data_IF_119544343046
#
_entry.id   IF_119544343046
#
_cell.length_a   1.000
_cell.length_b   1.000
_cell.length_c   1.000
_cell.angle_alpha   90.00
_cell.angle_beta   90.00
_cell.angle_gamma   90.00
#
_symmetry.space_group_name_H-M   'P 1'
#
loop_
_entity.id
_entity.type
_entity.pdbx_description
1 polymer ?
#
# COMPACT_ATOMS: atom_id res chain seq x y z
N UNK A 1 -14.05 9.06 -4.47
CA UNK A 1 -12.98 8.56 -3.43
C UNK A 1 -13.85 9.11 -2.01
N UNK A 2 -14.41 7.86 -1.67
CA UNK A 2 -15.38 7.92 -0.14
C UNK A 2 -14.26 8.48 1.10
N UNK A 3 -14.59 10.06 1.29
CA UNK A 3 -13.64 10.92 2.37
C UNK A 3 -13.72 9.61 3.78
N UNK A 4 -12.49 10.10 4.29
CA UNK A 4 -11.94 9.71 5.56
C UNK A 4 -13.38 9.22 6.51
N UNK A 5 -14.26 10.10 6.42
CA UNK A 5 -15.30 10.54 7.68
C UNK A 5 -16.47 9.38 6.80
N UNK A 6 -16.70 9.11 5.64
CA UNK A 6 -17.68 8.06 5.40
C UNK A 6 -16.99 6.44 5.82
N UNK A 7 -15.77 6.12 5.94
CA UNK A 7 -15.06 5.30 6.62
C UNK A 7 -15.10 5.10 7.88
N UNK A 8 -15.14 6.06 8.45
CA UNK A 8 -15.38 6.12 10.01
C UNK A 8 -16.49 5.62 10.42
N UNK A 9 -17.69 6.75 9.86
CA UNK A 9 -18.53 6.45 10.38
C UNK A 9 -19.09 5.18 9.51
N UNK A 10 -18.87 4.15 8.89
CA UNK A 10 -19.20 2.82 8.69
C UNK A 10 -18.74 1.68 9.50
N UNK A 11 -17.95 2.32 10.26
CA UNK A 11 -16.87 1.40 10.86
C UNK A 11 -17.59 2.34 12.99
N UNK A 12 -18.68 3.03 12.98
CA UNK A 12 -18.75 3.29 13.96
C UNK A 12 -20.73 3.12 13.91
N UNK A 13 -20.72 2.73 13.00
CA UNK A 13 -22.34 2.06 12.77
C UNK A 13 -22.17 0.72 12.61
N UNK A 14 -21.29 0.14 12.01
CA UNK A 14 -21.01 -1.58 12.09
C UNK A 14 -20.79 -1.76 13.75
N UNK A 15 -19.72 -1.47 14.59
CA UNK A 15 -19.84 -1.20 15.85
C UNK A 15 -20.68 -1.17 16.74
N UNK A 16 -21.84 -0.19 16.11
CA UNK A 16 -23.17 -0.16 17.11
C UNK A 16 -23.91 -1.41 16.69
N UNK A 17 -24.27 -1.90 15.61
CA UNK A 17 -24.65 -2.60 14.93
C UNK A 17 -24.47 -4.67 16.02
N UNK A 18 -22.77 -4.51 16.01
CA UNK A 18 -22.98 -5.80 16.44
C UNK A 18 -23.21 -5.79 17.90
N UNK A 19 -22.70 -4.61 18.75
CA UNK A 19 -23.26 -4.27 19.83
C UNK A 19 -24.79 -4.33 20.48
N UNK A 20 -25.65 -4.50 19.68
CA UNK A 20 -26.74 -4.37 19.30
C UNK A 20 -27.25 -5.97 19.05
N UNK A 21 -26.65 -6.74 18.66
CA UNK A 21 -26.75 -8.38 18.95
C UNK A 21 -27.17 -9.11 20.04
N UNK A 22 -26.25 -9.13 21.11
CA UNK A 22 -26.86 -9.77 22.23
C UNK A 22 -28.45 -9.10 22.58
N UNK A 23 -28.83 -8.27 22.34
CA UNK A 23 -30.09 -8.08 22.60
C UNK A 23 -31.57 -8.54 21.79
N UNK A 24 -31.00 -8.64 20.89
CA UNK A 24 -31.79 -8.77 19.64
C UNK A 24 -31.68 -10.26 19.50
N UNK A 25 -30.84 -11.34 20.00
CA UNK A 25 -30.71 -12.44 20.73
C UNK A 25 -31.43 -13.40 21.50
N UNK A 26 -31.91 -11.97 23.00
CA UNK A 26 -31.50 -12.43 23.74
C UNK A 26 -33.12 -12.80 24.23
N UNK A 27 -32.87 -14.32 24.94
CA UNK A 27 -34.65 -14.42 24.93
C UNK A 27 -35.60 -14.31 26.15
N UNK A 28 -36.46 -14.33 25.37
CA UNK A 28 -37.91 -13.03 25.99
C UNK A 28 -38.55 -12.60 24.88
N UNK A 29 -40.16 -12.24 25.38
CA UNK A 29 -41.22 -11.96 24.46
C UNK A 29 -40.93 -10.26 24.69
N UNK A 30 -40.04 -10.13 23.65
CA UNK A 30 -40.20 -8.30 23.42
C UNK A 30 -39.05 -7.26 23.90
N UNK A 31 -38.93 -6.59 23.18
CA UNK A 31 -37.73 -5.46 23.50
C UNK A 31 -38.43 -4.76 24.64
N UNK A 32 -38.26 -4.88 26.21
CA UNK A 32 -38.49 -4.03 27.28
C UNK A 32 -36.87 -3.40 27.35
N UNK A 33 -37.29 -2.80 28.43
CA UNK A 33 -35.55 -1.98 28.82
C UNK A 33 -35.48 -2.72 30.43
N UNK A 34 -36.13 -3.67 30.55
CA UNK A 34 -36.00 -4.82 31.52
C UNK A 34 -34.99 -5.75 31.32
N UNK A 35 -34.57 -5.79 30.12
CA UNK A 35 -33.93 -7.27 29.85
C UNK A 35 -32.28 -6.58 29.27
N UNK A 36 -32.43 -5.62 29.78
CA UNK A 36 -30.68 -4.91 29.95
C UNK A 36 -30.63 -4.45 31.79
N UNK A 37 -31.73 -5.15 32.18
CA UNK A 37 -31.46 -5.48 34.09
C UNK A 37 -31.00 -6.66 34.21
N UNK A 38 -31.31 -7.67 33.07
CA UNK A 38 -31.25 -9.00 33.04
C UNK A 38 -29.38 -9.19 33.28
N UNK A 39 -28.69 -10.52 33.93
CA UNK A 39 -27.29 -10.47 34.78
C UNK A 39 -26.75 -10.99 33.12
N UNK A 40 -27.57 -12.08 32.36
CA UNK A 40 -27.22 -12.78 31.57
C UNK A 40 -26.73 -12.02 30.04
N UNK A 41 -27.90 -10.57 30.02
CA UNK A 41 -27.67 -9.34 29.09
C UNK A 41 -26.75 -9.19 29.17
N UNK A 42 -26.35 -8.40 30.48
CA UNK A 42 -25.26 -7.20 30.89
C UNK A 42 -23.97 -8.26 30.95
N UNK A 43 -23.82 -9.41 31.11
CA UNK A 43 -22.32 -10.18 31.06
C UNK A 43 -21.82 -10.24 29.51
N UNK A 44 -23.05 -10.45 28.31
CA UNK A 44 -23.16 -10.62 26.74
C UNK A 44 -22.42 -9.71 26.10
N UNK A 45 -22.90 -8.21 26.57
CA UNK A 45 -22.75 -7.04 26.34
C UNK A 45 -21.52 -6.56 26.50
N UNK A 46 -20.94 -6.99 27.74
CA UNK A 46 -19.69 -6.73 28.04
C UNK A 46 -18.80 -7.66 27.44
N UNK A 47 -18.93 -8.89 27.23
CA UNK A 47 -18.08 -9.79 26.44
C UNK A 47 -17.91 -9.05 25.12
N UNK A 48 -19.30 -8.89 24.19
CA UNK A 48 -18.80 -8.24 22.97
C UNK A 48 -18.14 -6.93 22.60
N UNK A 49 -18.35 -5.86 23.86
CA UNK A 49 -17.44 -5.07 23.88
C UNK A 49 -16.03 -5.37 24.17
N UNK A 50 -15.33 -6.28 24.61
CA UNK A 50 -14.00 -6.56 25.18
C UNK A 50 -13.88 -7.27 23.50
N UNK A 51 -14.53 -7.96 22.77
CA UNK A 51 -14.28 -8.55 21.42
C UNK A 51 -14.05 -7.55 20.17
N UNK A 52 -14.81 -5.82 20.73
CA UNK A 52 -14.82 -5.06 19.99
C UNK A 52 -13.29 -3.84 20.47
N UNK A 53 -12.95 -3.92 21.40
CA UNK A 53 -11.64 -4.18 22.18
C UNK A 53 -10.59 -4.16 21.76
N UNK A 54 -10.38 -5.67 21.60
CA UNK A 54 -9.44 -6.59 20.74
C UNK A 54 -9.52 -6.65 19.43
N UNK A 55 -10.75 -6.37 18.59
CA UNK A 55 -10.82 -5.99 17.05
C UNK A 55 -9.43 -4.75 17.04
N UNK A 56 -10.07 -3.66 17.39
CA UNK A 56 -9.21 -2.65 17.25
C UNK A 56 -7.51 -2.25 17.92
N UNK A 57 -7.25 -3.23 19.23
CA UNK A 57 -6.02 -3.55 19.52
C UNK A 57 -5.12 -3.98 18.39
N UNK A 58 -5.94 -5.44 18.12
CA UNK A 58 -5.57 -6.40 17.07
C UNK A 58 -4.72 -5.95 15.97
N UNK A 59 -5.98 -5.23 15.33
CA UNK A 59 -5.98 -4.02 13.52
C UNK A 59 -4.86 -3.25 14.09
N UNK A 60 -5.03 -2.66 15.29
CA UNK A 60 -4.13 -1.09 14.97
C UNK A 60 -2.84 -1.44 15.76
N UNK A 61 -2.22 -2.68 16.50
CA UNK A 61 -1.29 -2.36 17.24
C UNK A 61 -0.08 -3.92 17.28
N UNK A 62 -1.18 -4.84 17.92
CA UNK A 62 -0.72 -6.13 17.55
C UNK A 62 -0.51 -6.90 16.58
N UNK A 63 -0.75 -6.92 15.32
CA UNK A 63 -0.39 -7.25 13.83
C UNK A 63 0.56 -6.38 13.47
N UNK A 64 0.35 -4.82 12.97
CA UNK A 64 1.78 -4.14 12.95
C UNK A 64 2.95 -3.96 14.01
N UNK A 65 2.53 -4.40 14.96
CA UNK A 65 3.96 -4.33 15.71
C UNK A 65 4.39 -5.41 16.25
N UNK A 66 3.77 -6.32 16.49
CA UNK A 66 4.09 -8.16 16.35
C UNK A 66 4.12 -9.01 15.30
N UNK A 67 3.56 -9.28 14.22
CA UNK A 67 2.73 -10.38 13.27
C UNK A 67 3.76 -9.99 12.47
N UNK A 68 3.78 -8.67 11.82
CA UNK A 68 4.29 -8.31 10.52
C UNK A 68 5.80 -8.05 11.03
N UNK A 69 6.44 -7.46 11.89
CA UNK A 69 7.68 -7.65 12.73
C UNK A 69 8.36 -8.72 12.82
N UNK A 70 7.74 -9.96 12.56
CA UNK A 70 7.92 -11.37 12.58
C UNK A 70 8.11 -11.96 14.22
N UNK A 71 7.72 -11.15 15.17
CA UNK A 71 7.42 -12.05 16.78
C UNK A 71 6.29 -12.15 17.10
N UNK A 72 6.45 -13.65 16.75
CA UNK A 72 5.36 -14.55 16.31
C UNK A 72 4.83 -15.07 18.00
N UNK A 73 5.97 -15.35 18.92
CA UNK A 73 6.04 -15.97 20.23
C UNK A 73 5.23 -14.67 21.05
N UNK A 74 5.69 -13.69 20.96
CA UNK A 74 4.95 -12.85 21.85
C UNK A 74 3.47 -11.95 21.51
N UNK A 75 3.20 -12.20 19.62
CA UNK A 75 2.08 -12.42 19.53
C UNK A 75 1.39 -13.00 20.18
N UNK A 76 1.24 -14.08 19.84
CA UNK A 76 1.08 -15.83 20.56
C UNK A 76 0.30 -15.26 21.99
N UNK A 77 1.32 -15.06 22.59
CA UNK A 77 1.36 -15.18 24.20
C UNK A 77 -0.31 -13.84 24.39
N UNK A 78 0.13 -13.05 23.23
CA UNK A 78 -0.72 -11.75 23.43
C UNK A 78 -2.17 -12.74 22.97
N UNK A 79 -2.14 -12.85 22.37
CA UNK A 79 -3.63 -13.18 21.69
C UNK A 79 -4.19 -14.61 23.20
N UNK A 80 -3.34 -15.00 23.72
CA UNK A 80 -4.03 -16.28 24.87
C UNK A 80 -4.13 -15.11 25.81
N UNK A 81 -3.47 -14.12 26.30
CA UNK A 81 -3.85 -12.91 27.47
C UNK A 81 -5.18 -12.48 26.67
N UNK A 82 -5.58 -12.16 26.04
CA UNK A 82 -6.87 -11.56 25.07
C UNK A 82 -7.96 -12.37 25.00
N UNK A 83 -7.29 -13.99 24.98
CA UNK A 83 -8.60 -14.80 25.51
C UNK A 83 -8.77 -15.12 26.11
N UNK A 84 -7.96 -14.88 27.23
CA UNK A 84 -8.30 -15.47 28.53
C UNK A 84 -9.06 -14.21 28.93
N UNK A 85 -8.78 -13.01 29.01
CA UNK A 85 -9.41 -11.95 29.47
C UNK A 85 -11.30 -11.73 28.83
N UNK A 86 -11.00 -12.10 27.68
CA UNK A 86 -12.51 -12.30 27.50
C UNK A 86 -13.65 -12.80 27.49
N UNK A 87 -12.75 -13.96 28.19
CA UNK A 87 -13.53 -15.16 28.57
C UNK A 87 -14.13 -15.23 30.44
N UNK A 88 -12.44 -14.51 30.76
CA UNK A 88 -12.96 -14.79 32.41
C UNK A 88 -13.87 -13.25 33.23
N UNK A 89 -13.22 -12.16 32.34
CA UNK A 89 -13.58 -10.49 32.71
C UNK A 89 -15.31 -10.80 32.62
N UNK A 90 -15.72 -11.00 32.06
CA UNK A 90 -17.46 -10.81 31.96
C UNK A 90 -17.73 -11.66 33.23
N UNK A 91 -17.92 -13.02 33.23
CA UNK A 91 -18.30 -13.57 34.64
C UNK A 91 -17.69 -13.26 36.09
N UNK A 92 -16.55 -12.84 36.40
CA UNK A 92 -15.74 -12.30 37.66
C UNK A 92 -16.86 -11.06 37.83
N UNK A 93 -16.75 -10.04 36.78
CA UNK A 93 -17.60 -8.97 37.12
C UNK A 93 -19.34 -9.11 37.24
N UNK A 94 -19.91 -9.62 36.38
CA UNK A 94 -21.52 -10.52 36.36
C UNK A 94 -21.28 -11.64 36.69
N UNK A 95 -21.93 -12.30 38.32
CA UNK A 95 -21.09 -13.92 38.44
C UNK A 95 -23.03 -14.31 37.98
N UNK A 96 -22.95 -15.90 37.66
CA UNK A 96 -24.23 -16.05 37.09
C UNK A 96 -25.07 -16.61 38.14
N UNK A 97 -26.10 -15.67 37.97
CA UNK A 97 -27.35 -15.86 38.82
C UNK A 97 -28.26 -16.51 38.39
N UNK A 98 -28.78 -18.44 39.01
CA UNK A 98 -29.21 -19.14 38.51
C UNK A 98 -30.23 -18.24 39.13
N UNK A 99 -30.93 -17.86 38.41
CA UNK A 99 -32.70 -17.92 38.70
C UNK A 99 -33.49 -18.91 39.60
N UNK A 100 -33.84 -18.89 40.75
CA UNK A 100 -35.01 -19.82 41.18
C UNK A 100 -35.91 -20.07 40.23
N UNK A 101 -36.34 -18.83 39.31
CA UNK A 101 -37.85 -19.70 38.47
C UNK A 101 -36.92 -19.68 37.47
N UNK A 102 -35.99 -20.02 36.72
CA UNK A 102 -35.83 -20.79 35.95
C UNK A 102 -35.05 -22.38 35.60
N UNK A 103 -36.14 -23.10 35.38
CA UNK A 103 -35.83 -24.31 35.54
C UNK A 103 -34.95 -24.86 34.31
N UNK A 104 -33.78 -25.27 34.89
CA UNK A 104 -32.46 -25.43 33.89
C UNK A 104 -33.10 -26.85 33.56
N UNK A 105 -33.35 -27.11 32.24
CA UNK A 105 -33.33 -28.31 31.16
C UNK A 105 -32.43 -29.01 31.91
N UNK A 106 -33.55 -30.36 32.46
CA UNK A 106 -32.52 -31.11 33.52
C UNK A 106 -31.16 -31.90 33.19
N UNK A 107 -31.12 -31.65 31.51
CA UNK A 107 -30.33 -32.35 30.71
C UNK A 107 -28.39 -31.50 30.45
N UNK A 108 -28.92 -30.40 31.09
CA UNK A 108 -27.94 -29.29 30.62
C UNK A 108 -27.35 -29.07 32.17
N UNK A 109 -26.35 -29.86 33.09
CA UNK A 109 -25.86 -29.54 34.11
C UNK A 109 -24.79 -28.17 33.28
N UNK A 110 -23.96 -27.88 35.38
CA UNK A 110 -23.68 -26.90 35.37
C UNK A 110 -22.18 -26.50 34.23
N UNK A 111 -21.77 -27.93 34.05
CA UNK A 111 -20.65 -27.68 33.40
C UNK A 111 -20.73 -28.16 31.67
N UNK A 112 -21.83 -28.17 31.00
CA UNK A 112 -22.58 -28.44 29.73
C UNK A 112 -22.52 -26.64 29.38
N UNK A 113 -23.23 -25.89 30.13
CA UNK A 113 -23.12 -24.91 30.32
C UNK A 113 -21.65 -23.67 30.09
N UNK A 114 -21.07 -23.97 31.17
CA UNK A 114 -19.68 -23.40 30.63
C UNK A 114 -18.92 -24.33 29.64
N UNK A 115 -18.97 -25.02 29.13
CA UNK A 115 -18.62 -25.38 27.69
C UNK A 115 -19.39 -24.78 26.53
N UNK A 116 -20.40 -24.40 26.70
CA UNK A 116 -20.78 -23.35 25.52
C UNK A 116 -20.46 -22.23 25.71
N UNK A 117 -20.76 -21.61 26.58
CA UNK A 117 -19.96 -19.93 26.72
C UNK A 117 -18.70 -20.24 26.57
N UNK A 118 -17.46 -21.14 26.89
CA UNK A 118 -16.30 -21.11 26.00
C UNK A 118 -16.23 -21.12 25.00
N UNK A 119 -17.22 -21.87 24.10
CA UNK A 119 -17.66 -22.09 22.68
C UNK A 119 -17.63 -20.93 22.04
N UNK A 120 -18.81 -20.12 22.85
CA UNK A 120 -19.14 -18.89 21.98
C UNK A 120 -18.45 -17.88 21.54
N UNK A 121 -18.05 -17.95 23.39
CA UNK A 121 -16.34 -16.80 23.13
C UNK A 121 -15.49 -17.02 22.59
N UNK A 122 -14.91 -18.14 21.94
CA UNK A 122 -13.93 -18.59 21.30
C UNK A 122 -14.05 -18.33 19.61
N UNK A 123 -15.28 -18.43 19.79
CA UNK A 123 -15.62 -18.32 18.15
C UNK A 123 -16.01 -16.88 18.03
N UNK A 124 -16.66 -15.85 18.42
CA UNK A 124 -16.50 -14.93 18.34
C UNK A 124 -14.63 -13.99 18.31
N UNK A 125 -14.22 -14.53 19.49
CA UNK A 125 -12.77 -13.94 19.53
C UNK A 125 -12.14 -14.17 17.77
N UNK A 126 -12.36 -16.01 17.41
CA UNK A 126 -11.76 -16.05 16.19
C UNK A 126 -12.41 -15.24 15.03
N UNK A 127 -13.40 -15.08 15.11
CA UNK A 127 -14.12 -14.02 13.85
C UNK A 127 -13.76 -12.68 13.61
N UNK A 128 -13.39 -12.30 14.81
CA UNK A 128 -12.31 -10.77 15.34
C UNK A 128 -11.28 -11.15 15.23
N UNK A 129 -10.38 -11.92 14.97
CA UNK A 129 -8.84 -12.39 14.53
C UNK A 129 -8.69 -12.55 13.12
N UNK A 130 -9.96 -13.12 12.95
CA UNK A 130 -9.98 -13.60 11.01
C UNK A 130 -10.00 -12.51 10.40
N UNK A 131 -11.00 -11.14 10.98
CA UNK A 131 -11.62 -10.29 10.02
C UNK A 131 -10.53 -9.06 10.51
N UNK A 132 -9.89 -8.99 11.35
CA UNK A 132 -9.15 -8.13 11.74
C UNK A 132 -7.56 -8.12 10.47
N UNK A 133 -7.23 -9.45 11.17
CA UNK A 133 -6.25 -9.84 10.05
C UNK A 133 -6.13 -10.16 8.30
N UNK A 134 -7.81 -10.14 8.01
CA UNK A 134 -7.90 -10.26 6.41
C UNK A 134 -7.50 -8.57 6.08
N UNK A 135 -8.20 -7.62 7.03
CA UNK A 135 -8.34 -6.18 7.07
C UNK A 135 -6.73 -5.57 6.84
N UNK A 136 -6.13 -6.43 7.75
CA UNK A 136 -4.55 -5.66 8.13
C UNK A 136 -3.90 -5.81 7.12
N UNK A 137 -3.66 -7.38 6.45
CA UNK A 137 -3.00 -7.72 5.01
C UNK A 137 -3.66 -7.13 3.94
N UNK A 138 -4.71 -6.99 3.61
CA UNK A 138 -5.38 -5.86 2.66
C UNK A 138 -4.39 -4.55 2.22
N UNK A 139 -4.63 -4.30 3.55
CA UNK A 139 -4.47 -2.76 3.80
C UNK A 139 -2.57 -2.83 3.38
N UNK A 140 -1.74 -3.69 3.83
CA UNK A 140 -0.36 -3.96 3.72
C UNK A 140 -0.62 -4.05 2.29
N UNK A 141 -0.91 -5.04 1.68
CA UNK A 141 -1.18 -5.55 0.25
C UNK A 141 -1.12 -3.92 -0.24
N UNK A 142 -1.87 -3.06 -0.21
CA UNK A 142 -2.35 -1.93 -1.01
C UNK A 142 -1.19 -0.96 -0.70
N UNK A 143 -0.60 -1.15 0.18
CA UNK A 143 0.52 -0.07 0.30
C UNK A 143 1.96 -0.73 0.03
N UNK A 144 1.95 -1.75 -0.13
CA UNK A 144 2.87 -2.53 -0.82
C UNK A 144 3.05 -2.04 -2.64
N UNK A 145 2.03 -2.19 -2.76
CA UNK A 145 1.05 -1.88 -4.37
C UNK A 145 1.40 -0.20 -4.51
N UNK A 146 1.06 0.52 -3.54
CA UNK A 146 1.71 2.03 -3.51
C UNK A 146 2.95 2.14 -4.00
N UNK A 147 3.88 1.64 -2.62
CA UNK A 147 5.42 1.78 -2.63
C UNK A 147 5.97 1.33 -3.81
N UNK A 148 5.27 0.20 -4.69
CA UNK A 148 5.70 -0.37 -6.04
C UNK A 148 5.69 0.42 -6.78
N UNK A 149 4.36 0.58 -7.00
CA UNK A 149 3.87 1.76 -8.13
C UNK A 149 4.75 2.85 -8.27
N UNK A 150 4.66 3.49 -6.99
CA UNK A 150 5.74 5.11 -6.47
C UNK A 150 6.79 4.63 -7.13
N UNK A 151 8.19 3.57 -6.57
CA UNK A 151 8.89 3.06 -7.41
C UNK A 151 9.48 2.58 -8.40
N UNK A 152 8.39 2.41 -9.53
CA UNK A 152 8.28 1.72 -10.31
C UNK A 152 8.36 3.23 -11.35
N UNK A 153 7.22 4.19 -11.06
CA UNK A 153 7.00 5.51 -11.09
C UNK A 153 8.75 6.83 -11.14
N UNK A 154 9.49 6.69 -10.39
CA UNK A 154 10.59 6.94 -10.02
C UNK A 154 11.91 6.39 -10.74
N UNK A 155 11.41 5.40 -11.07
CA UNK A 155 12.43 4.49 -12.34
C UNK A 155 12.50 5.48 -13.48
N UNK A 156 11.11 4.76 -13.77
CA UNK A 156 10.58 5.83 -15.10
C UNK A 156 11.30 6.93 -15.62
N UNK A 157 11.10 7.70 -14.52
CA UNK A 157 11.41 8.89 -14.47
C UNK A 157 12.56 9.47 -14.40
N UNK A 158 13.12 8.68 -13.61
CA UNK A 158 15.18 9.06 -13.50
C UNK A 158 15.54 8.92 -15.11
N UNK A 159 14.94 7.56 -16.08
CA UNK A 159 15.56 7.51 -17.77
C UNK A 159 15.26 8.84 -18.30
N UNK A 160 14.58 9.83 -17.51
CA UNK A 160 14.32 11.31 -18.60
C UNK A 160 15.55 11.79 -17.58
N UNK A 161 16.55 12.21 -17.98
CA UNK A 161 17.11 13.38 -17.33
C UNK A 161 16.53 14.78 -17.16
N UNK A 162 16.01 15.34 -16.57
CA UNK A 162 15.42 16.65 -16.39
C UNK A 162 16.43 17.80 -16.42
N UNK A 163 17.55 17.51 -16.36
CA UNK A 163 18.14 18.64 -16.34
C UNK A 163 18.80 19.01 -17.69
N UNK A 164 18.99 17.75 -18.26
CA UNK A 164 19.23 17.68 -19.78
C UNK A 164 18.21 18.48 -20.51
N UNK A 165 16.99 18.02 -20.32
CA UNK A 165 15.79 18.70 -20.70
C UNK A 165 15.97 20.00 -20.71
N UNK A 166 15.49 20.63 -19.39
CA UNK A 166 15.18 21.36 -18.85
C UNK A 166 16.82 22.68 -19.88
N UNK A 167 17.78 22.06 -19.62
CA UNK A 167 18.75 22.64 -20.74
C UNK A 167 18.55 23.16 -21.96
N UNK A 168 18.10 22.02 -22.69
CA UNK A 168 18.16 21.85 -23.77
C UNK A 168 16.66 22.65 -24.46
N UNK A 169 16.01 22.73 -23.39
CA UNK A 169 14.69 23.69 -23.90
C UNK A 169 15.32 25.36 -23.72
N UNK A 170 16.14 25.60 -23.03
CA UNK A 170 16.51 26.70 -22.67
C UNK A 170 17.35 27.06 -23.78
N UNK A 171 18.00 26.01 -24.33
CA UNK A 171 19.07 26.46 -25.07
C UNK A 171 18.06 26.91 -26.48
N UNK A 172 17.09 26.07 -27.17
CA UNK A 172 16.27 26.29 -27.85
C UNK A 172 15.80 27.71 -27.89
N UNK A 173 15.17 28.19 -26.22
CA UNK A 173 14.60 29.14 -26.66
C UNK A 173 15.51 30.91 -26.65
N UNK A 174 16.49 30.02 -26.24
CA UNK A 174 17.33 31.20 -26.70
C UNK A 174 17.94 31.29 -28.49
N UNK A 175 18.04 30.09 -29.19
CA UNK A 175 17.84 30.15 -30.51
C UNK A 175 17.01 31.00 -30.81
N UNK A 176 15.61 30.50 -30.46
CA UNK A 176 14.37 31.19 -31.12
C UNK A 176 14.67 32.59 -30.75
N UNK A 177 15.02 33.08 -29.54
CA UNK A 177 15.09 34.46 -29.44
C UNK A 177 16.00 35.30 -30.93
N UNK A 178 17.18 34.72 -30.90
CA UNK A 178 18.27 35.08 -31.73
C UNK A 178 17.71 34.96 -32.99
N UNK A 179 16.68 34.15 -33.81
CA UNK A 179 15.60 33.76 -34.67
C UNK A 179 17.11 32.75 -35.83
N UNK A 180 18.15 31.98 -34.61
CA UNK A 180 18.36 31.16 -35.49
C UNK A 180 17.79 29.83 -35.98
N UNK A 181 18.89 30.07 -37.49
CA UNK A 181 18.13 28.57 -38.30
C UNK A 181 18.22 27.41 -37.64
N UNK A 182 19.16 27.04 -36.97
CA UNK A 182 19.16 25.51 -36.06
C UNK A 182 17.83 25.63 -35.18
N UNK A 183 16.98 26.23 -34.79
CA UNK A 183 15.93 25.63 -33.77
C UNK A 183 14.89 24.97 -34.34
N UNK A 184 14.43 24.98 -35.31
CA UNK A 184 13.72 23.91 -35.96
C UNK A 184 14.20 22.37 -35.60
N UNK A 185 14.94 22.61 -36.22
CA UNK A 185 16.22 20.99 -36.09
C UNK A 185 16.45 20.78 -34.79
N UNK A 186 16.17 21.76 -33.94
CA UNK A 186 16.96 21.35 -32.50
C UNK A 186 15.60 20.87 -31.60
N UNK A 187 14.20 21.10 -32.24
CA UNK A 187 12.97 20.95 -31.38
C UNK A 187 12.83 19.53 -31.77
N UNK A 188 13.30 19.25 -33.38
CA UNK A 188 12.65 17.65 -34.01
C UNK A 188 13.86 16.70 -32.75
N UNK A 189 14.65 17.31 -33.06
CA UNK A 189 15.80 16.25 -32.14
C UNK A 189 15.38 15.87 -30.97
N UNK A 190 14.97 16.92 -30.48
CA UNK A 190 14.74 16.69 -28.74
C UNK A 190 13.55 15.80 -28.60
N UNK A 191 12.81 15.80 -29.50
CA UNK A 191 11.29 15.26 -30.06
C UNK A 191 11.61 14.15 -29.85
N UNK A 192 12.19 13.12 -30.91
CA UNK A 192 12.85 12.20 -31.30
C UNK A 192 13.60 11.77 -30.37
N UNK A 193 14.34 12.26 -29.44
CA UNK A 193 15.10 11.88 -28.39
C UNK A 193 13.89 11.36 -26.94
N UNK A 194 12.95 12.46 -27.02
CA UNK A 194 11.87 12.01 -26.14
C UNK A 194 11.48 10.76 -26.28
N UNK A 195 10.75 10.64 -27.56
CA UNK A 195 10.08 9.72 -28.10
C UNK A 195 10.78 8.39 -28.03
N UNK A 196 11.86 8.23 -28.19
CA UNK A 196 13.11 7.12 -27.62
C UNK A 196 13.15 6.33 -26.74
N UNK A 197 13.20 7.53 -25.54
CA UNK A 197 12.96 7.20 -24.38
C UNK A 197 12.07 6.89 -23.63
N UNK A 198 10.62 7.48 -23.95
CA UNK A 198 9.39 7.07 -23.47
C UNK A 198 8.42 5.96 -24.26
N UNK A 199 8.90 5.54 -25.23
CA UNK A 199 8.44 4.05 -26.13
C UNK A 199 9.18 3.17 -26.52
N UNK A 200 10.57 3.45 -26.49
CA UNK A 200 11.42 2.20 -26.53
C UNK A 200 12.52 2.08 -25.72
N UNK A 201 12.84 2.71 -24.34
CA UNK A 201 13.75 2.63 -23.30
C UNK A 201 13.10 1.48 -22.51
N UNK A 202 11.60 1.18 -22.48
CA UNK A 202 11.35 -0.11 -21.88
C UNK A 202 11.81 -1.52 -21.85
N UNK A 203 12.20 -1.73 -23.05
CA UNK A 203 12.08 -3.19 -23.65
C UNK A 203 13.92 -3.39 -22.96
N UNK A 204 13.73 -4.84 -23.64
CA UNK A 204 14.71 -5.35 -23.10
C UNK A 204 15.98 -5.61 -23.80
N UNK A 205 15.53 -5.08 -25.25
CA UNK A 205 16.51 -4.99 -26.27
C UNK A 205 16.30 -4.17 -27.32
N UNK A 206 17.02 -2.99 -27.77
CA UNK A 206 16.64 -2.21 -28.91
C UNK A 206 17.60 -2.44 -30.36
N UNK A 207 16.90 -2.26 -31.52
CA UNK A 207 17.94 -2.04 -32.31
C UNK A 207 19.01 -1.55 -32.34
N UNK A 208 20.35 -1.54 -32.40
CA UNK A 208 21.86 -0.75 -32.33
C UNK A 208 21.47 0.40 -32.63
N UNK A 209 21.06 0.62 -34.35
CA UNK A 209 20.53 2.04 -35.18
C UNK A 209 19.95 2.81 -34.60
N UNK A 210 18.83 2.11 -33.66
CA UNK A 210 18.30 3.24 -33.06
C UNK A 210 18.99 3.72 -31.60
N UNK A 211 19.76 3.23 -31.26
CA UNK A 211 20.89 3.80 -30.01
C UNK A 211 21.72 4.91 -30.61
N UNK A 212 22.57 4.00 -31.86
CA UNK A 212 23.07 5.39 -32.53
C UNK A 212 22.49 6.68 -33.08
N UNK A 213 21.57 6.70 -33.43
CA UNK A 213 20.91 7.56 -33.72
C UNK A 213 20.85 8.60 -32.45
N UNK A 214 19.96 8.30 -31.40
CA UNK A 214 20.32 8.74 -30.14
C UNK A 214 20.71 9.80 -29.40
N UNK A 215 21.60 8.76 -30.13
CA UNK A 215 23.41 9.57 -29.53
C UNK A 215 23.79 10.39 -30.60
N UNK A 216 22.99 10.14 -32.01
CA UNK A 216 23.61 11.22 -32.91
C UNK A 216 22.76 12.66 -32.49
N UNK A 217 21.90 12.54 -32.44
CA UNK A 217 20.78 13.57 -32.05
C UNK A 217 21.44 14.05 -30.88
N UNK A 218 21.85 13.56 -29.50
CA UNK A 218 21.79 14.31 -28.36
C UNK A 218 23.48 14.84 -28.69
N UNK A 219 24.49 14.18 -29.15
CA UNK A 219 25.54 14.68 -29.90
C UNK A 219 25.39 16.20 -30.25
N UNK A 220 24.69 16.13 -31.41
CA UNK A 220 24.56 17.53 -32.03
C UNK A 220 23.59 17.94 -31.28
N UNK A 221 22.54 18.56 -30.76
CA UNK A 221 21.77 19.07 -29.47
C UNK A 221 23.08 19.84 -29.05
N UNK A 222 24.13 19.16 -27.74
CA UNK A 222 25.23 19.48 -27.59
C UNK A 222 25.99 20.40 -28.09
N UNK A 223 26.28 19.85 -29.67
CA UNK A 223 27.03 21.12 -30.48
C UNK A 223 26.40 22.27 -30.69
N UNK A 224 25.32 22.27 -31.19
CA UNK A 224 24.35 23.45 -31.41
C UNK A 224 24.39 24.36 -30.10
N UNK A 225 24.68 23.25 -28.82
CA UNK A 225 24.72 24.53 -27.31
C UNK A 225 25.97 25.24 -26.99
N UNK A 226 27.24 24.42 -27.86
CA UNK A 226 28.63 24.77 -27.48
C UNK A 226 28.72 25.31 -28.32
N UNK A 227 28.46 25.80 -29.28
CA UNK A 227 29.12 26.45 -30.97
C UNK A 227 30.50 26.17 -31.11
N UNK A 228 31.47 27.28 -31.12
CA UNK A 228 32.42 27.02 -31.56
C UNK A 228 33.37 26.62 -30.68
N UNK A 229 33.22 26.87 -28.91
CA UNK A 229 33.90 26.41 -28.00
C UNK A 229 34.68 25.53 -27.77
N UNK A 230 34.25 24.36 -28.29
CA UNK A 230 34.52 23.43 -28.40
C UNK A 230 34.73 21.71 -29.94
N UNK A 231 35.44 21.74 -29.92
CA UNK A 231 36.11 20.60 -31.40
C UNK A 231 35.43 18.95 -30.78
N UNK A 232 34.14 18.73 -31.46
CA UNK A 232 32.98 17.69 -31.09
C UNK A 232 33.61 16.60 -32.15
N UNK A 233 33.80 15.42 -32.31
CA UNK A 233 34.19 14.94 -33.23
C UNK A 233 33.52 13.43 -32.55
N UNK A 234 32.86 13.16 -33.73
CA UNK A 234 31.61 12.14 -33.19
C UNK A 234 31.70 11.16 -34.62
N UNK A 235 32.09 9.98 -34.14
CA UNK A 235 32.01 8.72 -35.69
C UNK A 235 31.49 7.31 -35.11
N UNK A 236 30.97 6.97 -36.13
CA UNK A 236 30.49 5.49 -36.09
C UNK A 236 31.09 4.62 -37.08
N UNK A 237 32.06 3.71 -36.64
CA UNK A 237 32.76 2.47 -37.41
C UNK A 237 32.37 1.30 -37.32
N UNK A 238 31.78 0.67 -38.27
CA UNK A 238 31.20 -0.54 -38.47
C UNK A 238 29.43 -0.91 -39.16
N UNK A 239 29.14 -2.16 -39.01
CA UNK A 239 28.10 -2.34 -38.92
C UNK A 239 26.58 -2.40 -38.35
N UNK A 240 26.04 -1.39 -38.32
CA UNK A 240 24.71 -1.25 -37.09
C UNK A 240 23.97 -2.41 -37.30
N UNK A 241 23.41 -2.53 -39.27
CA UNK A 241 21.61 -3.29 -39.07
C UNK A 241 22.30 -4.23 -38.47
N UNK A 242 20.58 -4.98 -38.47
CA UNK A 242 20.88 -6.24 -37.61
C UNK A 242 20.91 -6.83 -36.35
N UNK A 243 21.82 -5.81 -35.21
CA UNK A 243 22.16 -5.73 -34.03
C UNK A 243 21.40 -5.61 -33.20
N UNK A 244 21.43 -6.03 -32.12
CA UNK A 244 20.34 -5.17 -30.85
C UNK A 244 21.46 -5.40 -29.67
N UNK A 245 20.82 -4.18 -28.46
CA UNK A 245 21.14 -3.59 -27.62
C UNK A 245 20.70 -3.42 -26.62
N UNK A 246 20.88 -3.53 -25.16
CA UNK A 246 20.49 -2.78 -24.14
C UNK A 246 20.01 -1.33 -24.62
N UNK A 247 18.63 -0.57 -24.27
CA UNK A 247 18.26 0.70 -24.42
C UNK A 247 19.29 1.68 -23.27
N UNK A 248 19.58 2.88 -23.67
CA UNK A 248 20.13 3.86 -23.22
C UNK A 248 21.45 3.39 -22.32
N UNK A 249 22.26 2.23 -22.56
CA UNK A 249 23.15 1.92 -21.76
C UNK A 249 24.60 2.54 -22.36
N UNK A 250 24.15 3.33 -23.62
CA UNK A 250 25.63 3.75 -23.95
C UNK A 250 25.62 5.53 -24.02
N UNK A 251 24.19 6.14 -23.88
CA UNK A 251 24.39 7.22 -23.32
C UNK A 251 24.80 8.20 -22.18
N UNK A 252 25.10 6.83 -20.93
CA UNK A 252 26.05 7.25 -19.57
C UNK A 252 28.00 7.74 -20.23
N UNK A 253 28.45 7.21 -20.97
CA UNK A 253 29.21 7.50 -21.61
C UNK A 253 29.47 8.75 -22.13
N UNK A 254 28.57 8.73 -23.30
CA UNK A 254 28.81 10.05 -23.83
C UNK A 254 28.17 11.55 -22.80
N UNK A 255 27.38 10.99 -22.17
CA UNK A 255 26.73 12.42 -21.29
C UNK A 255 28.17 12.06 -20.31
N UNK A 256 29.00 11.89 -19.85
CA UNK A 256 30.10 11.90 -18.77
C UNK A 256 31.16 12.69 -19.65
N UNK A 257 31.25 12.21 -20.62
CA UNK A 257 32.45 12.74 -22.12
C UNK A 257 32.31 14.37 -21.98
N UNK A 258 30.69 14.81 -22.52
CA UNK A 258 30.64 16.22 -22.38
C UNK A 258 30.90 16.91 -20.72
N UNK A 259 30.25 15.99 -19.73
CA UNK A 259 30.48 16.37 -17.91
C UNK A 259 31.72 16.93 -17.85
N UNK A 260 32.67 16.33 -18.35
CA UNK A 260 33.96 16.13 -17.72
C UNK A 260 35.15 16.56 -19.09
N UNK A 261 34.87 16.82 -20.25
CA UNK A 261 36.10 17.14 -21.09
C UNK A 261 35.36 18.59 -21.45
N UNK A 262 34.20 18.78 -21.31
CA UNK A 262 33.56 20.18 -21.83
C UNK A 262 33.71 21.24 -20.87
N UNK A 263 32.47 20.69 -20.13
CA UNK A 263 32.18 21.61 -18.84
C UNK A 263 32.86 21.58 -17.59
#
# INVERSE_FOLDING_TARGET
MKSKTSKVLAHITGCAAFLVLPILFAPGRGISLSILRNAHTQREMLGYFLLVLFFYLNFLVLIPKLYFKKRYFVFAGAMLVCLIAITFIPPYFIPHQFSKNMPMPPELGQGKLLLFELGHNFFGFLVALFVSMTMSINNKWKQVQEEKLATELSYLKAQINPHFLFNTLNSIYAMAIEKSDHTATAVVKLSGMMRYVITEAHDDYVALEKEIDYLGDYVELQKMRLENTVEVVYEVNGPVSGKQIAPLVLIPFVENAFKYGVN
#
